data_IF_340727576563
#
_entry.id   IF_340727576563
#
_cell.length_a   1.000
_cell.length_b   1.000
_cell.length_c   1.000
_cell.angle_alpha   90.00
_cell.angle_beta   90.00
_cell.angle_gamma   90.00
#
_symmetry.space_group_name_H-M   'P 1'
#
loop_
_entity.id
_entity.type
_entity.pdbx_description
1 polymer ?
#
# COMPACT_ATOMS: atom_id res chain seq x y z
N UNK A 1 -39.81 -3.55 -28.54
CA UNK A 1 -38.61 -2.45 -28.26
C UNK A 1 -38.46 -2.50 -27.21
N UNK A 2 -37.67 -2.73 -26.52
CA UNK A 2 -37.35 -2.31 -25.05
C UNK A 2 -35.92 -2.40 -24.23
N UNK A 3 -34.93 -2.50 -24.82
CA UNK A 3 -33.37 -2.52 -24.38
C UNK A 3 -32.69 -1.62 -24.11
N UNK A 4 -32.79 -0.43 -24.71
CA UNK A 4 -32.07 0.55 -24.82
C UNK A 4 -31.56 1.26 -23.43
N UNK A 5 -32.52 1.54 -22.43
CA UNK A 5 -32.90 2.16 -21.27
C UNK A 5 -31.63 1.66 -19.87
N UNK A 6 -31.17 0.12 -19.81
CA UNK A 6 -30.55 -0.46 -19.57
C UNK A 6 -29.04 -0.28 -19.55
N UNK A 7 -28.67 -0.68 -20.97
CA UNK A 7 -27.27 -0.57 -21.68
C UNK A 7 -26.68 0.59 -21.34
N UNK A 8 -27.46 1.78 -21.77
CA UNK A 8 -27.17 3.10 -21.61
C UNK A 8 -26.80 3.65 -19.94
N UNK A 9 -27.41 3.17 -19.30
CA UNK A 9 -27.45 3.09 -17.56
C UNK A 9 -25.85 2.84 -17.57
N UNK A 10 -25.83 1.25 -17.89
CA UNK A 10 -24.44 0.50 -17.59
C UNK A 10 -23.28 1.25 -17.95
N UNK A 11 -23.41 1.32 -18.95
CA UNK A 11 -22.19 2.15 -20.06
C UNK A 11 -22.13 3.07 -19.36
N UNK A 12 -22.96 4.30 -18.65
CA UNK A 12 -22.30 5.75 -17.53
C UNK A 12 -21.88 5.10 -16.53
N UNK A 13 -22.22 3.96 -15.74
CA UNK A 13 -21.93 3.62 -14.72
C UNK A 13 -20.57 2.65 -15.17
N UNK A 14 -19.98 2.18 -15.86
CA UNK A 14 -18.56 2.19 -16.48
C UNK A 14 -17.58 3.19 -16.55
N UNK A 15 -18.29 4.20 -17.44
CA UNK A 15 -16.84 5.79 -17.61
C UNK A 15 -17.37 5.97 -16.35
N UNK A 16 -18.30 6.27 -15.45
CA UNK A 16 -18.43 7.25 -14.24
C UNK A 16 -17.28 6.46 -13.24
N UNK A 17 -17.58 4.85 -13.35
CA UNK A 17 -15.80 4.41 -12.15
C UNK A 17 -14.74 4.52 -12.76
N UNK A 18 -14.18 4.23 -14.47
CA UNK A 18 -13.32 4.38 -14.64
C UNK A 18 -12.59 6.28 -14.69
N UNK A 19 -13.52 6.70 -14.88
CA UNK A 19 -13.19 8.57 -14.01
C UNK A 19 -12.61 8.97 -13.10
N UNK A 20 -13.52 8.09 -12.00
CA UNK A 20 -12.91 7.96 -10.22
C UNK A 20 -11.66 7.68 -10.04
N UNK A 21 -11.16 6.29 -11.15
CA UNK A 21 -10.16 5.37 -11.14
C UNK A 21 -8.96 6.02 -11.56
N UNK A 22 -8.89 6.96 -12.23
CA UNK A 22 -7.81 7.68 -12.60
C UNK A 22 -7.39 8.73 -11.29
N UNK A 23 -7.92 9.71 -10.78
CA UNK A 23 -7.49 10.09 -9.98
C UNK A 23 -6.84 9.96 -8.84
N UNK A 24 -7.14 8.54 -8.46
CA UNK A 24 -5.91 8.26 -7.39
C UNK A 24 -4.44 8.06 -7.74
N UNK A 25 -3.98 8.42 -8.12
CA UNK A 25 -2.86 8.79 -9.25
C UNK A 25 -2.11 10.24 -8.79
N UNK A 26 -1.04 10.04 -7.57
CA UNK A 26 0.00 11.31 -7.40
C UNK A 26 -0.33 12.27 -6.41
N UNK A 27 0.27 11.53 -5.58
CA UNK A 27 0.94 12.31 -4.50
C UNK A 27 2.44 11.57 -4.18
N UNK A 28 3.49 12.93 -3.60
CA UNK A 28 4.90 12.15 -3.63
C UNK A 28 4.63 12.08 -2.24
N UNK A 29 5.61 10.87 -1.91
CA UNK A 29 5.60 10.14 -0.51
C UNK A 29 7.22 10.97 -0.50
N UNK A 30 6.90 11.21 1.00
CA UNK A 30 7.72 12.19 1.75
C UNK A 30 8.79 11.36 2.43
N UNK A 31 9.65 11.19 2.61
CA UNK A 31 10.48 10.37 3.34
C UNK A 31 10.94 11.19 4.62
N UNK A 32 9.79 11.21 5.82
CA UNK A 32 9.77 12.31 6.91
C UNK A 32 10.11 11.25 8.13
N UNK A 33 9.78 9.74 7.97
CA UNK A 33 9.16 8.79 9.27
C UNK A 33 7.92 9.05 9.56
N UNK A 34 6.99 9.44 8.71
CA UNK A 34 5.94 9.31 8.89
C UNK A 34 4.76 8.56 7.73
N UNK A 35 3.63 7.99 8.25
CA UNK A 35 2.64 7.33 7.34
C UNK A 35 1.54 7.79 7.49
N UNK A 36 1.50 9.01 7.05
CA UNK A 36 -0.13 10.13 7.25
C UNK A 36 0.36 9.99 5.73
N UNK A 37 0.41 9.79 4.32
CA UNK A 37 0.08 9.91 3.71
C UNK A 37 -1.00 8.78 2.67
N UNK A 38 -1.92 9.35 2.28
CA UNK A 38 -2.92 8.56 1.96
C UNK A 38 -2.38 6.80 0.76
N UNK A 39 -1.70 7.05 0.40
CA UNK A 39 -0.63 6.45 -0.64
C UNK A 39 -0.39 5.03 0.09
N UNK A 40 -0.38 5.13 1.59
CA UNK A 40 0.23 4.05 2.29
C UNK A 40 -0.86 2.75 2.60
N UNK A 41 -2.32 3.51 2.36
CA UNK A 41 -3.57 3.01 2.30
C UNK A 41 -3.35 1.68 1.52
N UNK A 42 -2.92 1.99 0.15
CA UNK A 42 -2.76 0.48 -0.60
C UNK A 42 -1.59 0.05 -0.43
N UNK A 43 -0.49 0.48 0.07
CA UNK A 43 0.43 -0.21 0.19
C UNK A 43 0.65 -2.18 0.85
N UNK A 44 1.27 -2.84 -0.28
CA UNK A 44 1.00 -3.96 0.76
C UNK A 44 1.95 -4.48 1.58
N UNK A 45 0.91 -5.16 2.97
CA UNK A 45 1.43 -4.96 4.20
C UNK A 45 2.07 -6.32 4.48
N UNK A 46 3.35 -6.55 4.72
CA UNK A 46 3.62 -8.02 5.52
C UNK A 46 3.97 -8.04 6.83
N UNK A 47 3.22 -9.06 7.80
CA UNK A 47 3.05 -8.88 9.54
C UNK A 47 4.02 -10.33 9.67
N UNK A 48 3.77 -10.85 8.58
CA UNK A 48 4.27 -12.59 8.84
C UNK A 48 5.78 -12.45 8.86
N UNK A 49 6.52 -12.11 9.92
CA UNK A 49 7.75 -12.77 9.79
C UNK A 49 8.54 -14.07 10.52
N UNK A 50 9.27 -14.68 10.04
CA UNK A 50 9.87 -15.83 10.73
C UNK A 50 11.57 -15.22 11.24
N UNK A 51 12.14 -16.16 12.68
CA UNK A 51 12.87 -15.61 13.33
C UNK A 51 13.68 -16.63 12.12
N UNK A 52 15.20 -15.98 11.23
CA UNK A 52 16.69 -16.56 10.82
C UNK A 52 17.62 -16.80 11.78
N UNK A 53 17.75 -15.90 12.80
CA UNK A 53 18.57 -16.19 13.54
C UNK A 53 18.12 -15.72 15.19
N UNK A 54 18.95 -17.07 16.00
CA UNK A 54 19.53 -18.36 15.31
C UNK A 54 18.17 -19.06 14.22
N UNK A 55 18.69 -19.82 13.25
CA UNK A 55 17.58 -20.46 12.16
C UNK A 55 16.81 -21.36 13.24
N UNK A 56 15.42 -21.14 13.35
CA UNK A 56 14.06 -21.31 14.11
C UNK A 56 12.76 -21.55 12.73
N UNK A 57 12.86 -21.04 12.29
CA UNK A 57 11.94 -20.52 11.57
C UNK A 57 11.12 -20.34 12.48
N UNK A 58 10.80 -20.28 13.63
CA UNK A 58 9.33 -19.64 14.14
C UNK A 58 9.38 -18.55 13.80
N UNK A 59 7.74 -18.15 14.34
CA UNK A 59 7.17 -16.70 14.17
C UNK A 59 8.00 -15.63 14.76
N UNK A 60 7.96 -14.64 14.44
CA UNK A 60 9.02 -13.90 14.89
C UNK A 60 8.30 -13.07 16.72
N UNK A 61 8.97 -13.42 17.70
CA UNK A 61 8.57 -12.98 18.78
C UNK A 61 8.31 -11.38 18.77
N UNK A 62 8.62 -10.73 18.41
CA UNK A 62 8.73 -9.07 17.92
C UNK A 62 7.40 -9.09 16.53
N UNK A 63 6.30 -8.26 17.21
CA UNK A 63 5.66 -8.06 16.03
C UNK A 63 5.98 -6.90 15.48
N UNK A 64 5.86 -7.21 13.91
CA UNK A 64 6.66 -6.15 12.39
C UNK A 64 6.03 -6.31 11.59
N UNK A 65 6.00 -5.18 11.09
CA UNK A 65 4.83 -5.19 10.34
C UNK A 65 5.57 -4.05 9.01
N UNK A 66 5.87 -4.47 7.89
CA UNK A 66 6.20 -3.94 6.74
C UNK A 66 5.91 -3.22 5.38
N UNK A 67 5.59 -2.08 5.12
CA UNK A 67 4.51 -1.74 4.65
C UNK A 67 5.35 -1.60 2.93
N UNK A 68 5.04 -2.15 1.68
CA UNK A 68 6.20 -2.18 0.18
C UNK A 68 4.79 -1.50 -0.23
N UNK A 69 5.28 -0.31 -0.78
CA UNK A 69 4.63 0.43 -1.82
C UNK A 69 5.52 0.95 -3.29
N UNK A 70 4.61 0.18 -4.39
CA UNK A 70 5.65 0.81 -5.74
C UNK A 70 4.71 1.90 -6.57
N UNK A 71 5.58 2.56 -6.65
CA UNK A 71 4.58 3.88 -7.81
C UNK A 71 4.42 3.39 -9.47
N UNK A 72 4.31 4.16 -10.00
CA UNK A 72 3.95 4.29 -11.33
C UNK A 72 5.23 4.45 -11.91
N UNK A 73 6.11 5.28 -11.46
CA UNK A 73 7.75 5.25 -12.23
C UNK A 73 8.30 4.12 -12.02
N UNK A 74 7.86 3.11 -10.86
CA UNK A 74 8.41 1.50 -10.86
C UNK A 74 8.99 2.26 -9.38
N UNK A 75 9.35 3.61 -8.79
CA UNK A 75 10.07 3.09 -7.31
C UNK A 75 9.23 2.50 -6.30
N UNK A 76 10.28 2.08 -5.48
CA UNK A 76 10.17 1.27 -4.83
C UNK A 76 10.22 1.77 -3.17
N UNK A 77 9.17 2.41 -2.21
CA UNK A 77 9.38 2.46 -1.32
C UNK A 77 9.01 1.61 -0.41
N UNK A 78 9.67 1.67 0.81
CA UNK A 78 9.07 0.60 1.99
C UNK A 78 9.29 1.49 3.52
N UNK A 79 8.72 0.83 4.53
CA UNK A 79 8.72 1.21 6.07
C UNK A 79 8.75 -0.25 6.78
N UNK A 80 9.46 0.13 7.63
CA UNK A 80 9.51 -1.34 8.70
C UNK A 80 9.28 -0.23 10.07
N UNK A 81 8.46 -1.14 10.59
CA UNK A 81 7.44 -0.82 11.82
C UNK A 81 7.84 -1.51 12.84
N UNK A 82 8.88 -2.07 13.82
CA UNK A 82 8.86 -3.08 14.69
C UNK A 82 7.72 -2.20 15.95
N UNK A 83 7.10 -3.22 16.25
CA UNK A 83 6.20 -2.60 17.27
C UNK A 83 6.86 -3.29 19.00
N UNK A 84 8.12 -2.97 19.41
CA UNK A 84 8.89 -2.56 20.33
C UNK A 84 8.52 -1.26 21.04
N UNK A 85 8.66 -1.17 22.47
CA UNK A 85 8.54 0.04 23.20
C UNK A 85 9.55 0.79 23.03
N UNK A 86 9.80 2.13 22.18
CA UNK A 86 10.36 3.12 21.89
C UNK A 86 11.45 3.12 20.38
N UNK A 87 11.27 2.56 19.47
CA UNK A 87 11.81 2.34 18.00
C UNK A 87 11.14 3.72 17.14
N UNK A 88 11.69 4.28 16.52
CA UNK A 88 11.32 5.19 15.44
C UNK A 88 10.59 4.18 14.24
N UNK A 89 9.65 4.67 13.88
CA UNK A 89 9.36 4.16 12.15
C UNK A 89 10.43 4.52 11.37
N UNK A 90 10.79 3.48 10.46
CA UNK A 90 12.16 3.53 9.50
C UNK A 90 11.22 3.72 7.69
N UNK A 91 11.09 4.98 7.45
CA UNK A 91 10.94 4.83 5.80
C UNK A 91 12.22 5.14 4.89
N UNK A 92 12.08 4.36 4.08
CA UNK A 92 12.96 4.43 2.68
C UNK A 92 12.84 4.06 1.08
N UNK A 93 13.49 4.83 0.56
CA UNK A 93 12.65 4.86 -0.66
C UNK A 93 14.44 4.44 -1.51
N UNK A 94 14.28 3.23 -2.66
CA UNK A 94 15.11 2.89 -3.59
C UNK A 94 14.62 3.64 -4.85
N UNK A 95 15.10 4.43 -5.63
CA UNK A 95 15.08 4.64 -7.23
C UNK A 95 15.82 3.26 -8.03
#
# INVERSE_FOLDING_TARGET
MGGSFSALKIFIIIVVMNAIFSTFSNAAITIDGRLDEVEWKQAQRFASFVETRPFSLKESTIPTEVLVLTDKKGNLYWVYQPTIMGYSIQKEARA
#
